data_IF_957934007926
#
_entry.id   IF_957934007926
#
_cell.length_a   1.000
_cell.length_b   1.000
_cell.length_c   1.000
_cell.angle_alpha   90.00
_cell.angle_beta   90.00
_cell.angle_gamma   90.00
#
_symmetry.space_group_name_H-M   'P 1'
#
loop_
_entity.id
_entity.type
_entity.pdbx_description
1 polymer ?
#
# COMPACT_ATOMS: atom_id res chain seq x y z
N UNK A 1 -44.37 -28.73 7.14
CA UNK A 1 -43.19 -28.71 6.26
C UNK A 1 -44.19 -29.09 4.73
N UNK A 2 -44.84 -28.36 4.26
CA UNK A 2 -45.80 -28.78 3.02
C UNK A 2 -45.19 -28.71 1.92
N UNK A 3 -43.92 -27.63 1.48
CA UNK A 3 -43.49 -27.69 0.15
C UNK A 3 -41.50 -28.09 0.43
N UNK A 4 -41.32 -29.13 0.13
CA UNK A 4 -40.01 -29.23 0.00
C UNK A 4 -39.02 -28.78 -0.77
N UNK A 5 -39.22 -27.88 -1.81
CA UNK A 5 -38.75 -26.71 -2.83
C UNK A 5 -38.20 -27.68 -3.71
N UNK A 6 -38.41 -29.57 -3.29
CA UNK A 6 -38.19 -30.59 -4.70
C UNK A 6 -38.33 -30.14 -6.16
N UNK A 7 -39.53 -29.58 -6.29
CA UNK A 7 -40.04 -29.21 -7.68
C UNK A 7 -39.44 -28.02 -8.73
N UNK A 8 -38.66 -27.15 -7.51
CA UNK A 8 -38.01 -26.01 -7.94
C UNK A 8 -36.63 -26.26 -8.15
N UNK A 9 -36.46 -27.36 -6.94
CA UNK A 9 -34.81 -27.98 -7.25
C UNK A 9 -34.19 -28.99 -8.16
N UNK A 10 -35.42 -29.36 -8.71
CA UNK A 10 -35.65 -30.69 -9.69
C UNK A 10 -35.47 -29.66 -11.09
N UNK A 11 -36.51 -28.59 -11.11
CA UNK A 11 -36.81 -27.74 -12.12
C UNK A 11 -34.88 -27.36 -12.71
N UNK A 12 -34.68 -26.74 -11.79
CA UNK A 12 -33.16 -26.53 -11.27
C UNK A 12 -31.84 -27.12 -12.34
N UNK A 13 -32.42 -28.48 -11.52
CA UNK A 13 -31.25 -29.52 -11.92
C UNK A 13 -31.61 -29.90 -13.58
N UNK A 14 -32.58 -29.69 -14.46
CA UNK A 14 -32.80 -30.62 -15.69
C UNK A 14 -32.78 -29.54 -16.61
N UNK A 15 -33.04 -28.37 -16.48
CA UNK A 15 -33.25 -27.51 -17.85
C UNK A 15 -32.08 -26.57 -18.08
N UNK A 16 -31.52 -27.30 -19.21
CA UNK A 16 -30.35 -26.14 -19.99
C UNK A 16 -30.82 -24.87 -20.35
N UNK A 17 -30.74 -23.84 -19.52
CA UNK A 17 -31.51 -22.80 -20.20
C UNK A 17 -30.26 -21.78 -21.03
N UNK A 18 -30.75 -20.91 -21.99
CA UNK A 18 -29.81 -19.67 -22.60
C UNK A 18 -28.88 -19.25 -21.34
N UNK A 19 -28.09 -18.47 -21.59
CA UNK A 19 -27.52 -17.82 -20.37
C UNK A 19 -27.64 -17.10 -20.17
N UNK A 20 -28.47 -16.69 -20.75
CA UNK A 20 -29.04 -14.89 -20.57
C UNK A 20 -30.41 -15.25 -19.63
N UNK A 21 -30.94 -16.29 -19.42
CA UNK A 21 -32.17 -16.74 -19.07
C UNK A 21 -31.87 -17.68 -17.11
N UNK A 22 -30.47 -17.78 -17.31
CA UNK A 22 -30.29 -18.36 -15.75
C UNK A 22 -31.14 -17.77 -15.11
N UNK A 23 -31.01 -16.77 -14.35
CA UNK A 23 -31.28 -16.78 -12.84
C UNK A 23 -33.17 -16.75 -13.16
N UNK A 24 -34.01 -16.93 -13.89
CA UNK A 24 -35.29 -17.61 -14.22
C UNK A 24 -35.37 -18.78 -13.35
N UNK A 25 -34.09 -19.57 -13.27
CA UNK A 25 -34.17 -21.18 -13.25
C UNK A 25 -34.10 -21.21 -11.21
N UNK A 26 -32.51 -20.18 -11.00
CA UNK A 26 -32.13 -19.91 -9.47
C UNK A 26 -33.21 -19.50 -8.81
N UNK A 27 -33.64 -17.96 -9.25
CA UNK A 27 -34.58 -17.28 -8.31
C UNK A 27 -35.51 -18.29 -7.48
N UNK A 28 -36.77 -18.79 -8.54
CA UNK A 28 -37.88 -19.81 -7.41
C UNK A 28 -36.91 -20.68 -6.79
N UNK A 29 -36.03 -21.12 -6.92
CA UNK A 29 -35.62 -22.32 -5.65
C UNK A 29 -35.44 -21.32 -4.17
N UNK A 30 -34.38 -20.46 -4.65
CA UNK A 30 -34.38 -19.20 -3.57
C UNK A 30 -35.19 -18.70 -2.75
N UNK A 31 -36.00 -18.11 -3.52
CA UNK A 31 -37.65 -17.82 -3.33
C UNK A 31 -38.04 -18.94 -2.06
N UNK A 32 -38.53 -19.73 -2.49
CA UNK A 32 -39.16 -21.13 -2.00
C UNK A 32 -38.07 -21.54 -0.25
N UNK A 33 -36.52 -21.09 -0.98
CA UNK A 33 -36.39 -21.94 0.16
C UNK A 33 -36.58 -20.92 1.28
N UNK A 34 -36.39 -19.18 0.78
CA UNK A 34 -36.34 -18.26 1.62
C UNK A 34 -37.64 -18.28 2.45
N UNK A 35 -39.16 -18.72 1.78
CA UNK A 35 -40.27 -18.67 2.08
C UNK A 35 -40.44 -19.81 3.35
N UNK A 36 -39.78 -20.99 3.12
CA UNK A 36 -39.76 -22.00 4.52
C UNK A 36 -38.83 -21.36 5.74
N UNK A 37 -37.92 -20.48 5.74
CA UNK A 37 -37.45 -20.29 6.93
C UNK A 37 -38.30 -19.61 7.34
N UNK A 38 -37.64 -19.71 9.03
CA UNK A 38 -38.20 -18.57 10.12
C UNK A 38 -37.66 -17.76 9.99
N UNK A 39 -38.43 -16.74 10.19
CA UNK A 39 -37.81 -14.76 10.16
C UNK A 39 -36.79 -14.69 11.13
N UNK A 40 -36.80 -15.49 12.42
CA UNK A 40 -35.55 -15.64 12.89
C UNK A 40 -33.69 -15.79 12.08
N UNK A 41 -33.91 -16.73 11.72
CA UNK A 41 -32.73 -17.01 10.60
C UNK A 41 -32.92 -15.94 9.55
N UNK A 42 -34.10 -15.70 8.50
CA UNK A 42 -33.76 -14.61 7.63
C UNK A 42 -33.49 -13.27 8.54
N UNK A 43 -33.77 -12.87 10.06
CA UNK A 43 -33.17 -11.51 10.43
C UNK A 43 -31.71 -11.56 10.62
N UNK A 44 -30.96 -12.99 10.68
CA UNK A 44 -29.83 -13.56 11.17
C UNK A 44 -29.18 -13.25 10.19
N UNK A 45 -29.48 -13.64 8.39
CA UNK A 45 -29.00 -13.73 7.52
C UNK A 45 -28.80 -12.13 7.00
N UNK A 46 -29.82 -11.12 7.52
CA UNK A 46 -29.80 -10.00 6.81
C UNK A 46 -29.10 -9.43 7.76
N UNK A 47 -28.24 -9.60 8.90
CA UNK A 47 -27.70 -8.89 10.00
C UNK A 47 -25.91 -9.48 9.78
N UNK A 48 -26.11 -10.68 8.90
CA UNK A 48 -24.75 -11.33 7.85
C UNK A 48 -24.51 -10.29 7.05
N UNK A 49 -24.99 -10.27 6.21
CA UNK A 49 -25.20 -8.88 5.01
C UNK A 49 -24.80 -7.86 5.17
N UNK A 50 -25.09 -7.14 6.69
CA UNK A 50 -24.40 -5.65 7.40
C UNK A 50 -22.92 -6.27 7.52
N UNK A 51 -23.16 -7.08 8.35
CA UNK A 51 -21.06 -7.38 8.07
C UNK A 51 -20.52 -7.51 7.74
N UNK A 52 -20.91 -8.41 6.42
CA UNK A 52 -20.20 -8.71 4.69
C UNK A 52 -19.95 -7.27 4.29
N UNK A 53 -21.56 -6.37 4.40
CA UNK A 53 -21.22 -5.29 3.43
C UNK A 53 -20.30 -4.44 4.27
N UNK A 54 -19.78 -4.53 5.26
CA UNK A 54 -18.86 -2.91 5.95
C UNK A 54 -17.45 -3.43 6.24
N UNK A 55 -17.26 -5.29 5.10
CA UNK A 55 -15.71 -6.01 5.43
C UNK A 55 -14.78 -5.45 4.55
N UNK A 56 -15.15 -4.21 3.47
CA UNK A 56 -14.59 -3.94 1.93
C UNK A 56 -13.75 -2.94 3.04
N UNK A 57 -14.55 -1.92 3.58
CA UNK A 57 -14.69 -0.46 4.27
C UNK A 57 -13.52 -1.13 5.38
N UNK A 58 -13.49 -2.09 6.12
CA UNK A 58 -12.76 -2.26 7.69
C UNK A 58 -11.57 -2.92 7.23
N UNK A 59 -11.40 -3.74 6.19
CA UNK A 59 -9.78 -4.12 5.71
C UNK A 59 -9.20 -3.03 5.06
N UNK A 60 -10.13 -2.02 4.72
CA UNK A 60 -9.48 -0.74 3.91
C UNK A 60 -8.68 0.01 4.80
N UNK A 61 -9.38 0.49 6.02
CA UNK A 61 -9.11 1.25 6.94
C UNK A 61 -7.78 0.69 7.74
N UNK A 62 -7.83 -0.82 8.21
CA UNK A 62 -6.30 -1.86 8.48
C UNK A 62 -5.48 -1.97 7.28
N UNK A 63 -5.70 -1.55 6.29
CA UNK A 63 -4.68 -2.41 4.79
C UNK A 63 -3.66 -1.02 4.66
N UNK A 64 -2.50 -2.20 4.55
CA UNK A 64 -1.46 -0.89 3.42
C UNK A 64 -1.84 -0.38 2.21
N UNK A 65 -1.19 0.93 2.56
CA UNK A 65 -1.64 1.89 1.24
C UNK A 65 -0.74 1.37 -0.29
N UNK A 66 -1.16 1.96 -1.07
CA UNK A 66 -0.66 1.47 -2.55
C UNK A 66 0.91 1.84 -2.46
N UNK A 67 1.11 3.01 -1.72
CA UNK A 67 2.20 3.66 -1.75
C UNK A 67 3.34 2.89 -0.86
N UNK A 68 2.79 2.44 -0.05
CA UNK A 68 3.27 1.42 1.30
C UNK A 68 3.87 0.42 0.27
N UNK A 69 3.05 -0.49 -0.01
CA UNK A 69 3.26 -1.63 -0.86
C UNK A 69 4.42 -1.47 -2.01
N UNK A 70 4.23 -0.41 -3.05
CA UNK A 70 4.99 0.18 -3.51
C UNK A 70 5.97 0.08 -3.24
N UNK A 71 6.50 1.05 -2.34
CA UNK A 71 7.85 1.05 -2.22
C UNK A 71 8.16 -0.30 -1.35
N UNK A 72 7.62 -0.78 -0.53
CA UNK A 72 8.66 -2.66 -0.71
C UNK A 72 8.56 -2.96 -2.10
N UNK A 73 8.19 -2.83 -2.97
CA UNK A 73 8.12 -3.57 -4.37
C UNK A 73 9.49 -2.81 -5.08
N UNK A 74 9.61 -1.68 -5.17
CA UNK A 74 11.02 -0.92 -5.09
C UNK A 74 12.19 -1.94 -4.57
N UNK A 75 12.06 -2.61 -3.84
CA UNK A 75 13.22 -3.70 -2.98
C UNK A 75 13.22 -4.71 -3.39
N UNK A 76 12.02 -5.68 -3.24
CA UNK A 76 11.17 -6.47 -2.87
C UNK A 76 9.90 -7.16 -3.85
N UNK A 77 10.21 -6.75 -5.05
CA UNK A 77 9.11 -7.04 -5.88
C UNK A 77 8.17 -8.48 -5.65
N UNK A 78 8.73 -9.69 -5.51
CA UNK A 78 7.97 -10.73 -5.43
C UNK A 78 7.02 -10.87 -4.19
N UNK A 79 7.99 -10.49 -2.78
CA UNK A 79 7.27 -10.34 -1.74
C UNK A 79 6.09 -9.02 -2.02
N UNK A 80 6.67 -8.08 -2.73
CA UNK A 80 5.21 -6.93 -2.23
C UNK A 80 4.41 -7.73 -3.26
N UNK A 81 4.31 -8.62 -4.32
CA UNK A 81 3.24 -8.87 -5.33
C UNK A 81 2.49 -10.21 -4.06
N UNK A 82 3.00 -10.74 -3.08
CA UNK A 82 2.12 -11.80 -2.47
C UNK A 82 1.43 -10.82 -1.47
N UNK A 83 2.09 -9.61 -1.02
CA UNK A 83 1.61 -9.15 0.08
C UNK A 83 0.42 -8.15 -0.58
N UNK A 84 0.15 -7.72 -1.55
CA UNK A 84 -0.99 -7.38 -2.33
C UNK A 84 -1.97 -8.65 -2.60
N UNK A 85 -1.41 -9.62 -2.89
CA UNK A 85 -2.16 -10.78 -3.27
C UNK A 85 -3.24 -11.29 -1.54
N UNK A 86 -2.59 -11.13 -0.62
CA UNK A 86 -2.94 -11.64 0.48
C UNK A 86 -3.90 -10.47 1.09
N UNK A 87 -3.63 -9.43 0.95
CA UNK A 87 -4.19 -7.96 1.56
C UNK A 87 -5.35 -7.79 0.54
N UNK A 88 -6.57 -8.36 0.50
CA UNK A 88 -7.67 -8.15 -0.58
C UNK A 88 -8.66 -6.80 -0.50
N UNK A 89 -7.54 -6.03 0.43
CA UNK A 89 -8.73 -4.50 0.66
C UNK A 89 -7.23 -3.35 0.75
N UNK A 90 -7.67 -2.16 -0.38
CA UNK A 90 -6.00 -1.34 -0.25
C UNK A 90 -7.14 -0.34 0.43
N UNK A 91 -5.62 0.72 1.39
CA UNK A 91 -6.66 1.78 2.70
C UNK A 91 -6.44 2.96 1.12
N UNK A 92 -7.86 3.82 1.39
CA UNK A 92 -8.08 4.61 0.54
C UNK A 92 -7.17 5.78 0.46
N UNK A 93 -6.38 6.72 -0.12
CA UNK A 93 -5.69 7.64 -0.14
C UNK A 93 -7.02 8.78 -0.84
N UNK A 94 -6.84 10.13 -0.55
CA UNK A 94 -6.98 11.23 -1.26
C UNK A 94 -7.00 11.45 -2.58
N UNK A 95 -7.55 11.44 -3.59
CA UNK A 95 -7.22 12.17 -5.01
C UNK A 95 -6.62 13.67 -4.78
N UNK A 96 -5.36 13.89 -5.02
CA UNK A 96 -4.58 14.98 -4.98
C UNK A 96 -3.89 15.29 -3.59
N UNK A 97 -3.91 14.47 -2.40
CA UNK A 97 -3.34 14.46 -1.31
C UNK A 97 -2.33 13.13 -1.55
N UNK A 98 -1.01 13.95 -2.02
CA UNK A 98 0.13 13.08 -2.27
C UNK A 98 1.10 12.72 -1.13
N UNK A 99 0.89 11.53 -0.54
CA UNK A 99 1.48 11.28 0.69
C UNK A 99 3.01 11.72 0.06
N UNK A 100 3.83 12.50 0.88
CA UNK A 100 5.26 12.58 0.20
C UNK A 100 6.07 11.41 0.69
N UNK A 101 6.67 10.59 -0.30
CA UNK A 101 7.56 8.99 0.13
C UNK A 101 8.68 9.83 0.96
N UNK A 102 9.17 10.68 0.91
CA UNK A 102 10.16 11.47 1.96
C UNK A 102 9.90 11.61 3.58
N UNK A 103 8.31 12.12 3.65
CA UNK A 103 7.42 12.46 4.95
C UNK A 103 7.54 10.68 5.27
N UNK A 104 7.18 9.92 4.61
CA UNK A 104 7.06 8.31 5.18
C UNK A 104 7.95 7.41 5.07
N UNK A 105 8.90 8.04 5.31
CA UNK A 105 10.45 7.75 5.29
C UNK A 105 11.32 8.34 6.23
N UNK A 106 10.68 9.62 6.42
CA UNK A 106 11.30 10.28 7.77
C UNK A 106 11.44 9.79 8.81
N UNK A 107 12.82 10.36 9.35
CA UNK A 107 12.78 9.81 10.71
C UNK A 107 11.74 10.42 11.87
N UNK A 108 10.63 9.76 12.59
CA UNK A 108 10.51 10.31 13.59
C UNK A 108 11.28 10.23 14.91
N UNK A 109 11.26 11.49 15.72
CA UNK A 109 12.26 11.25 16.88
C UNK A 109 11.43 10.02 17.42
N UNK A 110 12.25 9.10 18.53
CA UNK A 110 12.46 8.06 19.36
C UNK A 110 11.61 6.96 19.14
N UNK A 111 11.62 6.51 17.67
CA UNK A 111 11.15 5.62 17.15
C UNK A 111 12.03 4.10 17.51
N UNK A 112 11.67 3.19 17.44
CA UNK A 112 12.67 1.86 17.73
C UNK A 112 13.74 1.85 16.39
N UNK A 113 14.51 1.45 16.80
CA UNK A 113 15.71 1.03 15.68
C UNK A 113 15.79 -0.40 15.44
N UNK A 114 15.33 -0.83 14.22
CA UNK A 114 15.70 -2.04 13.66
C UNK A 114 17.34 -2.28 13.41
N UNK A 115 18.36 -2.71 13.75
CA UNK A 115 19.66 -2.77 13.68
C UNK A 115 19.50 -3.63 13.02
N UNK A 116 21.03 -3.51 11.83
CA UNK A 116 21.05 -4.73 10.50
C UNK A 116 21.12 -5.88 11.12
N UNK A 117 20.95 -6.59 10.73
CA UNK A 117 21.01 -8.09 10.85
C UNK A 117 21.96 -8.53 10.34
N UNK A 118 22.74 -10.17 10.64
CA UNK A 118 23.97 -10.59 9.74
C UNK A 118 23.13 -11.48 9.10
N UNK A 119 24.00 -12.07 7.64
CA UNK A 119 23.17 -12.32 6.70
C UNK A 119 22.68 -13.44 6.98
N UNK A 120 22.49 -14.74 8.24
CA UNK A 120 22.01 -15.54 8.71
C UNK A 120 20.97 -15.47 9.30
N UNK A 121 20.98 -14.22 9.87
CA UNK A 121 19.20 -13.70 10.95
C UNK A 121 18.76 -13.14 9.82
N UNK A 122 19.09 -12.35 8.70
CA UNK A 122 18.18 -11.68 7.39
C UNK A 122 17.54 -12.49 6.97
N UNK A 123 18.46 -13.63 6.25
CA UNK A 123 17.24 -14.85 5.46
C UNK A 123 16.27 -15.74 6.39
N UNK A 124 16.59 -15.97 7.59
CA UNK A 124 15.85 -16.53 8.61
C UNK A 124 14.60 -15.45 8.30
N UNK A 125 14.31 -14.47 8.85
CA UNK A 125 13.45 -13.52 8.81
C UNK A 125 12.49 -13.37 7.41
N UNK A 126 13.33 -13.16 6.19
CA UNK A 126 13.11 -13.10 5.17
C UNK A 126 12.54 -14.60 4.52
N UNK A 127 12.62 -15.78 4.58
CA UNK A 127 11.71 -16.85 4.56
C UNK A 127 10.37 -17.07 5.57
N UNK A 128 10.85 -16.39 6.63
CA UNK A 128 9.35 -16.39 7.55
C UNK A 128 8.55 -15.18 6.87
N UNK A 129 9.12 -14.21 6.62
CA UNK A 129 7.96 -13.21 5.38
C UNK A 129 7.22 -13.97 4.65
N UNK A 130 8.02 -14.39 4.00
CA UNK A 130 7.73 -15.58 2.05
C UNK A 130 6.57 -16.42 3.30
N UNK A 131 6.99 -17.10 3.88
CA UNK A 131 5.76 -18.38 4.72
C UNK A 131 4.60 -17.50 5.01
N UNK A 132 4.91 -16.79 5.82
CA UNK A 132 3.55 -16.01 6.42
C UNK A 132 2.93 -15.19 5.40
N UNK A 133 3.45 -14.59 4.07
CA UNK A 133 2.82 -13.82 3.26
C UNK A 133 2.26 -14.97 2.50
N UNK A 134 2.78 -16.19 1.93
CA UNK A 134 1.85 -17.02 1.09
C UNK A 134 1.31 -17.68 1.92
N UNK A 135 0.94 -17.66 3.26
CA UNK A 135 -0.27 -18.43 4.25
C UNK A 135 -1.11 -17.72 4.02
N UNK A 136 -0.70 -15.97 4.66
CA UNK A 136 -2.21 -15.02 3.92
C UNK A 136 -2.52 -15.00 2.64
N UNK A 137 -1.84 -15.06 2.13
CA UNK A 137 -2.55 -16.07 0.16
C UNK A 137 -3.42 -16.82 0.11
N UNK A 138 -2.90 -17.81 0.30
CA UNK A 138 -3.85 -19.12 0.67
C UNK A 138 -4.69 -19.49 1.25
N UNK A 139 -5.10 -18.70 2.64
CA UNK A 139 -5.89 -18.18 3.48
C UNK A 139 -7.20 -17.41 2.75
N UNK A 140 -6.38 -16.60 2.18
CA UNK A 140 -7.41 -15.45 1.11
C UNK A 140 -8.18 -16.38 0.04
N UNK A 141 -7.28 -17.03 -0.80
CA UNK A 141 -8.31 -17.51 -1.84
C UNK A 141 -9.12 -18.58 -1.48
N UNK A 142 -8.47 -19.44 -0.25
CA UNK A 142 -9.15 -20.46 0.50
C UNK A 142 -10.77 -20.02 0.66
N UNK A 143 -10.21 -18.59 1.74
CA UNK A 143 -12.12 -17.66 2.05
C UNK A 143 -13.07 -17.51 1.06
N UNK A 144 -11.91 -17.21 -0.24
CA UNK A 144 -13.17 -16.39 -1.22
C UNK A 144 -13.51 -17.49 -1.92
N UNK A 145 -13.08 -19.14 -2.31
CA UNK A 145 -13.57 -20.29 -2.73
C UNK A 145 -14.37 -20.52 -2.01
N UNK A 146 -14.50 -20.47 -0.64
CA UNK A 146 -15.21 -21.23 0.45
C UNK A 146 -16.66 -20.59 0.25
N UNK A 147 -16.32 -19.12 0.45
CA UNK A 147 -18.15 -17.97 0.17
C UNK A 147 -18.44 -18.26 -1.04
N UNK A 148 -17.60 -18.42 -2.24
CA UNK A 148 -17.76 -18.11 -3.59
C UNK A 148 -19.41 -19.87 -3.69
N UNK A 149 -18.84 -21.03 -2.97
CA UNK A 149 -19.54 -22.02 -3.46
C UNK A 149 -21.16 -22.27 -2.22
N UNK A 150 -20.25 -21.16 -1.18
CA UNK A 150 -21.67 -22.01 -0.02
C UNK A 150 -22.54 -20.65 0.13
N UNK A 151 -22.42 -19.25 -0.68
CA UNK A 151 -23.16 -18.56 -0.49
C UNK A 151 -23.57 -17.82 -2.24
N UNK A 152 -24.50 -17.52 -2.44
CA UNK A 152 -25.48 -16.76 -3.64
C UNK A 152 -25.65 -15.46 -3.71
N UNK A 153 -25.01 -14.64 -4.80
CA UNK A 153 -25.39 -13.28 -4.41
C UNK A 153 -26.40 -13.11 -5.23
N UNK A 154 -27.21 -12.37 -4.55
CA UNK A 154 -28.95 -11.82 -4.54
C UNK A 154 -29.39 -11.45 -6.36
N UNK A 155 -28.26 -10.61 -6.58
CA UNK A 155 -28.52 -9.52 -7.45
C UNK A 155 -27.71 -10.44 -9.37
N UNK A 156 -27.11 -10.98 -9.21
CA UNK A 156 -26.28 -12.06 -9.92
C UNK A 156 -26.50 -13.28 -9.59
N UNK A 157 -27.66 -14.35 -9.61
CA UNK A 157 -27.11 -15.61 -8.90
C UNK A 157 -26.45 -16.44 -9.78
N UNK A 158 -26.69 -16.48 -10.73
CA UNK A 158 -25.94 -17.02 -11.80
C UNK A 158 -24.20 -16.72 -11.59
N UNK A 159 -23.92 -15.82 -10.87
CA UNK A 159 -22.51 -15.77 -11.17
C UNK A 159 -21.57 -16.15 -10.07
N UNK A 160 -21.37 -17.44 -9.28
CA UNK A 160 -20.71 -17.44 -8.35
C UNK A 160 -18.93 -17.40 -7.72
N UNK A 161 -18.69 -16.48 -8.77
CA UNK A 161 -17.14 -16.18 -9.21
C UNK A 161 -16.90 -14.65 -8.54
N UNK A 162 -17.97 -13.95 -7.87
CA UNK A 162 -17.87 -12.32 -7.84
C UNK A 162 -17.51 -11.96 -6.41
N UNK A 163 -16.87 -12.80 -5.34
CA UNK A 163 -16.54 -12.38 -4.13
C UNK A 163 -14.80 -13.02 -4.33
N UNK A 164 -14.63 -13.63 -4.99
CA UNK A 164 -13.17 -14.15 -5.52
C UNK A 164 -12.50 -13.12 -6.15
N UNK A 165 -13.54 -12.25 -7.75
CA UNK A 165 -13.14 -11.48 -8.52
C UNK A 165 -12.66 -9.70 -7.54
N UNK A 166 -13.65 -10.07 -6.47
CA UNK A 166 -13.33 -9.01 -5.40
C UNK A 166 -11.87 -8.99 -4.73
N UNK A 167 -11.73 -9.83 -4.54
CA UNK A 167 -10.58 -10.15 -3.72
C UNK A 167 -9.12 -10.31 -4.49
N UNK A 168 -9.20 -10.81 -5.32
CA UNK A 168 -8.23 -10.65 -6.53
C UNK A 168 -7.64 -9.52 -7.06
N UNK A 169 -8.66 -8.48 -7.40
CA UNK A 169 -8.64 -7.01 -7.81
C UNK A 169 -8.26 -6.14 -7.04
N UNK A 170 -8.21 -6.02 -5.87
CA UNK A 170 -6.70 -5.98 -5.17
C UNK A 170 -5.25 -6.03 -5.64
N UNK A 171 -5.38 -6.78 -6.07
CA UNK A 171 -4.26 -7.19 -6.76
C UNK A 171 -4.13 -6.03 -7.82
N UNK A 172 -4.70 -6.24 -8.76
CA UNK A 172 -4.33 -4.76 -10.10
C UNK A 172 -4.45 -3.51 -9.35
N UNK A 173 -5.42 -2.96 -8.25
CA UNK A 173 -5.06 -1.83 -7.48
C UNK A 173 -3.82 -1.84 -7.28
N UNK A 174 -3.03 -2.49 -6.40
CA UNK A 174 -1.92 -2.50 -6.05
C UNK A 174 -0.72 -2.20 -6.64
N UNK A 175 -0.99 -3.13 -8.00
CA UNK A 175 0.02 -2.86 -9.48
C UNK A 175 0.24 -1.88 -9.63
N UNK A 176 -1.10 -1.21 -10.72
CA UNK A 176 -0.87 0.41 -10.79
C UNK A 176 -0.66 1.59 -9.66
N UNK A 177 -1.07 0.99 -8.22
CA UNK A 177 -0.04 1.93 -7.43
C UNK A 177 1.35 1.61 -7.10
N UNK A 178 1.86 0.35 -7.67
CA UNK A 178 3.22 0.33 -7.42
C UNK A 178 3.71 0.95 -8.58
N UNK A 179 2.96 0.64 -9.74
CA UNK A 179 3.38 1.43 -11.04
C UNK A 179 3.46 3.00 -10.89
N UNK A 180 2.78 3.94 -10.14
CA UNK A 180 2.62 5.00 -9.96
C UNK A 180 3.73 5.52 -8.69
N UNK A 181 4.24 4.77 -7.96
CA UNK A 181 5.82 4.69 -7.32
C UNK A 181 6.95 4.68 -8.10
N UNK A 182 7.07 3.54 -9.00
CA UNK A 182 7.98 3.41 -9.97
C UNK A 182 8.15 4.53 -10.49
N UNK A 183 7.29 5.11 -10.98
CA UNK A 183 7.44 6.68 -12.08
C UNK A 183 7.79 7.34 -11.72
N UNK A 184 7.23 8.07 -9.61
CA UNK A 184 7.85 9.14 -9.25
C UNK A 184 8.99 8.93 -8.02
N UNK A 185 9.36 7.72 -7.80
CA UNK A 185 10.32 6.95 -6.86
C UNK A 185 11.74 6.20 -7.54
N UNK A 186 12.82 6.46 -7.46
CA UNK A 186 13.80 5.88 -7.96
C UNK A 186 14.68 5.20 -6.63
N UNK A 187 15.04 4.24 -6.20
CA UNK A 187 16.61 3.89 -5.31
C UNK A 187 17.93 3.75 -6.09
N UNK A 188 18.14 4.67 -5.98
CA UNK A 188 19.79 4.90 -6.20
C UNK A 188 20.76 4.60 -5.58
N UNK A 189 21.48 3.36 -6.28
CA UNK A 189 22.55 2.79 -5.46
C UNK A 189 24.14 3.83 -5.56
N UNK A 190 24.53 3.84 -4.87
CA UNK A 190 25.99 4.57 -4.56
C UNK A 190 26.50 4.75 -5.97
N UNK A 191 27.03 5.48 -6.68
CA UNK A 191 28.61 5.54 -8.06
C UNK A 191 29.80 4.44 -7.04
N UNK A 192 29.83 3.48 -7.69
CA UNK A 192 30.78 2.81 -6.63
C UNK A 192 30.59 1.32 -6.70
N UNK A 193 29.62 0.55 -6.77
CA UNK A 193 29.12 -0.90 -6.91
C UNK A 193 29.80 -1.07 -7.94
N UNK A 194 30.77 -1.90 -8.43
CA UNK A 194 31.11 -2.66 -9.35
C UNK A 194 30.61 -3.70 -10.32
N UNK A 195 29.52 -3.77 -11.47
CA UNK A 195 29.10 -4.11 -12.83
C UNK A 195 27.77 -4.43 -12.26
N UNK A 196 27.24 -4.32 -13.20
CA UNK A 196 25.39 -4.66 -12.93
C UNK A 196 25.37 -5.48 -12.54
N UNK A 197 24.52 -5.81 -11.25
CA UNK A 197 24.76 -7.18 -10.52
C UNK A 197 23.82 -8.39 -11.16
N UNK A 198 24.45 -9.45 -11.24
CA UNK A 198 24.25 -10.55 -12.13
C UNK A 198 22.90 -11.30 -11.58
N UNK A 199 22.12 -11.82 -12.97
CA UNK A 199 21.05 -12.85 -11.89
C UNK A 199 20.69 -13.24 -11.02
N UNK A 200 21.75 -13.83 -11.08
CA UNK A 200 21.54 -14.70 -9.56
C UNK A 200 21.95 -13.41 -8.10
N UNK A 201 22.56 -12.80 -8.37
CA UNK A 201 22.76 -11.71 -7.14
C UNK A 201 21.26 -10.55 -6.85
N UNK A 202 20.16 -10.45 -7.83
CA UNK A 202 19.55 -9.76 -7.56
C UNK A 202 18.58 -10.81 -7.40
N UNK A 203 18.41 -12.33 -7.71
CA UNK A 203 17.38 -12.92 -6.78
C UNK A 203 17.68 -13.35 -5.74
N UNK A 204 19.16 -13.22 -4.95
CA UNK A 204 19.86 -13.46 -3.92
C UNK A 204 19.34 -12.12 -2.71
N UNK A 205 18.97 -10.80 -3.90
CA UNK A 205 19.04 -9.99 -3.04
C UNK A 205 17.40 -9.63 -2.53
N UNK A 206 16.64 -10.17 -3.53
CA UNK A 206 14.94 -10.48 -3.38
C UNK A 206 14.86 -10.89 -2.39
N UNK A 207 15.80 -12.30 -1.61
CA UNK A 207 15.95 -12.62 -0.22
C UNK A 207 16.55 -12.17 1.03
N UNK A 208 16.97 -10.70 1.03
CA UNK A 208 17.32 -10.28 1.61
C UNK A 208 16.48 -9.10 2.18
N UNK A 209 16.49 -8.99 3.37
CA UNK A 209 15.25 -7.87 3.85
C UNK A 209 16.12 -6.48 3.94
N UNK A 210 14.92 -5.51 3.69
CA UNK A 210 15.58 -4.10 3.67
C UNK A 210 15.87 -3.40 4.73
N UNK A 211 16.39 -3.55 5.36
CA UNK A 211 17.14 -3.57 6.60
C UNK A 211 18.81 -3.95 6.71
N UNK A 212 18.98 -4.78 5.96
CA UNK A 212 19.95 -5.95 5.96
C UNK A 212 20.67 -5.22 4.54
N UNK A 213 19.98 -4.55 3.82
CA UNK A 213 20.78 -4.01 2.16
C UNK A 213 21.26 -2.75 2.56
N UNK A 214 23.07 -2.82 2.07
CA UNK A 214 23.26 -1.28 2.33
C UNK A 214 23.36 -0.23 0.95
N UNK A 215 23.21 1.02 1.32
CA UNK A 215 23.55 1.71 0.42
C UNK A 215 22.51 2.17 -0.70
N UNK A 216 21.35 2.61 -0.10
CA UNK A 216 20.18 3.04 -0.78
C UNK A 216 20.10 4.62 -1.19
N UNK A 217 20.26 5.51 -2.22
CA UNK A 217 19.66 6.40 -1.81
C UNK A 217 18.10 7.20 -2.76
N UNK A 218 17.35 7.88 -2.12
CA UNK A 218 15.97 7.98 -2.74
C UNK A 218 15.86 9.25 -3.48
N UNK A 219 15.83 8.85 -5.09
CA UNK A 219 15.48 9.70 -5.97
C UNK A 219 14.19 10.06 -5.73
N UNK A 220 13.19 11.23 -6.06
CA UNK A 220 12.15 11.47 -6.08
C UNK A 220 12.26 12.73 -7.73
N UNK A 221 12.24 12.07 -8.44
CA UNK A 221 11.68 12.25 -10.16
C UNK A 221 10.84 13.70 -9.76
N UNK A 222 10.72 14.35 -10.81
CA UNK A 222 9.66 15.16 -11.01
C UNK A 222 8.77 14.93 -11.36
N UNK A 223 7.24 15.83 -11.66
CA UNK A 223 5.82 14.84 -11.91
C UNK A 223 5.29 14.88 -13.36
N UNK A 224 5.22 13.73 -13.57
CA UNK A 224 5.22 13.45 -14.60
C UNK A 224 3.41 13.09 -15.14
N UNK A 225 2.86 13.51 -16.45
CA UNK A 225 1.90 13.44 -16.37
C UNK A 225 0.97 12.23 -16.24
N UNK A 226 2.27 10.96 -16.65
CA UNK A 226 1.92 9.33 -16.76
C UNK A 226 1.18 9.10 -15.02
N UNK A 227 2.26 9.82 -14.20
CA UNK A 227 2.19 9.70 -12.81
C UNK A 227 1.33 10.31 -11.80
N UNK A 228 0.33 11.40 -12.53
CA UNK A 228 -0.54 12.01 -12.07
C UNK A 228 -1.87 10.68 -12.69
N UNK A 229 -1.94 10.57 -14.02
CA UNK A 229 -2.64 10.07 -14.26
C UNK A 229 -2.98 8.48 -13.10
N UNK A 230 -2.01 7.50 -13.36
CA UNK A 230 -1.70 6.60 -12.63
C UNK A 230 -2.29 6.65 -11.23
N UNK A 231 -1.83 8.03 -10.50
CA UNK A 231 -2.14 7.92 -9.20
C UNK A 231 -3.92 8.41 -9.18
N UNK A 232 -4.26 8.62 -10.24
CA UNK A 232 -6.06 9.70 -9.90
C UNK A 232 -6.28 8.19 -10.52
N UNK A 233 -5.98 6.95 -11.53
CA UNK A 233 -6.02 5.85 -11.71
C UNK A 233 -6.75 5.05 -10.63
N UNK A 234 -5.67 5.15 -9.53
CA UNK A 234 -5.13 3.83 -8.51
C UNK A 234 -6.12 4.46 -7.53
N UNK A 235 -6.89 5.89 -6.97
CA UNK A 235 -7.48 6.46 -5.97
C UNK A 235 -8.90 6.08 -6.52
N UNK A 236 -9.47 6.28 -7.64
CA UNK A 236 -10.32 5.60 -8.20
C UNK A 236 -10.95 4.53 -8.15
N UNK A 237 -9.64 3.91 -8.44
CA UNK A 237 -10.00 2.25 -8.29
C UNK A 237 -10.13 1.63 -7.66
N UNK A 238 -9.59 2.39 -6.45
CA UNK A 238 -9.47 2.34 -4.98
C UNK A 238 -10.75 2.09 -4.20
N UNK A 239 -11.77 3.41 -4.72
CA UNK A 239 -13.06 3.50 -4.32
C UNK A 239 -13.88 2.52 -4.82
N UNK A 240 -13.43 2.45 -6.45
CA UNK A 240 -14.73 2.06 -7.33
C UNK A 240 -14.33 0.16 -6.70
N UNK A 241 -13.14 -0.33 -6.11
CA UNK A 241 -12.78 -1.02 -5.53
C UNK A 241 -13.72 -1.71 -4.13
N UNK A 242 -13.61 -0.81 -3.42
CA UNK A 242 -14.23 -0.76 -1.92
C UNK A 242 -15.67 -0.75 -2.02
N UNK A 243 -16.61 -0.02 -3.25
CA UNK A 243 -17.94 0.13 -3.34
C UNK A 243 -18.36 -1.34 -4.06
N UNK A 244 -17.85 -2.04 -4.71
CA UNK A 244 -17.92 -3.21 -5.61
C UNK A 244 -17.87 -4.42 -4.60
N UNK A 245 -16.86 -4.44 -3.75
CA UNK A 245 -16.81 -5.22 -2.51
C UNK A 245 -18.09 -5.01 -1.45
N UNK A 246 -18.55 -3.91 -1.34
CA UNK A 246 -19.47 -3.46 -0.65
C UNK A 246 -20.96 -4.52 -1.27
N UNK A 247 -20.83 -4.15 -2.07
CA UNK A 247 -22.50 -4.44 -3.29
C UNK A 247 -22.91 -6.11 -3.06
N UNK A 248 -21.04 -6.64 -3.42
CA UNK A 248 -21.26 -7.99 -3.86
C UNK A 248 -21.66 -8.75 -2.57
N UNK A 249 -20.48 -8.17 -1.32
CA UNK A 249 -20.64 -8.64 -0.23
C UNK A 249 -21.93 -8.84 0.98
N UNK A 250 -22.67 -7.03 0.78
CA UNK A 250 -24.15 -7.29 1.44
C UNK A 250 -24.95 -7.92 0.48
N UNK A 251 -24.87 -7.95 -0.81
CA UNK A 251 -25.61 -9.21 -1.21
C UNK A 251 -25.67 -10.86 -1.29
N UNK A 252 -24.79 -11.33 -0.78
CA UNK A 252 -24.73 -12.91 -0.04
C UNK A 252 -25.85 -12.93 0.91
N UNK A 253 -26.88 -14.09 -0.19
CA UNK A 253 -27.68 -14.77 1.01
C UNK A 253 -27.28 -16.15 1.23
N UNK A 254 -27.53 -17.03 2.12
CA UNK A 254 -27.63 -18.26 2.85
C UNK A 254 -26.27 -18.73 3.82
N UNK A 255 -26.14 -16.75 4.61
CA UNK A 255 -24.51 -17.04 5.54
C UNK A 255 -25.57 -16.18 6.91
N UNK A 256 -25.14 -17.31 7.45
CA UNK A 256 -25.15 -16.74 9.06
C UNK A 256 -23.78 -15.74 9.73
N UNK A 257 -24.73 -14.92 10.72
CA UNK A 257 -23.54 -13.97 11.68
C UNK A 257 -22.26 -14.87 12.16
N UNK A 258 -22.71 -15.90 12.76
CA UNK A 258 -21.57 -16.92 13.01
C UNK A 258 -20.58 -17.09 11.81
N UNK A 259 -21.22 -17.72 10.88
CA UNK A 259 -20.31 -18.05 9.38
C UNK A 259 -19.35 -16.48 8.74
N UNK A 260 -20.43 -15.29 8.87
CA UNK A 260 -19.75 -14.24 8.62
C UNK A 260 -18.76 -13.72 9.47
N UNK A 261 -18.28 -13.72 10.47
CA UNK A 261 -17.88 -13.76 11.62
C UNK A 261 -16.52 -14.05 11.41
N UNK A 262 -16.73 -15.32 11.50
CA UNK A 262 -15.66 -16.49 11.33
C UNK A 262 -14.66 -15.83 9.62
N UNK A 263 -15.37 -15.61 8.63
CA UNK A 263 -14.94 -15.19 7.37
C UNK A 263 -14.07 -14.00 7.55
N UNK A 264 -14.75 -12.75 8.15
CA UNK A 264 -14.48 -11.31 8.69
C UNK A 264 -13.53 -11.69 9.03
N UNK A 265 -12.97 -12.35 10.03
CA UNK A 265 -11.90 -12.73 11.08
C UNK A 265 -10.96 -13.47 10.32
N UNK A 266 -11.30 -14.47 9.41
CA UNK A 266 -10.13 -14.98 8.47
C UNK A 266 -9.28 -13.62 7.51
N UNK A 267 -10.29 -12.94 6.80
CA UNK A 267 -9.73 -11.73 5.85
C UNK A 267 -8.94 -10.78 6.66
N UNK A 268 -9.16 -10.45 8.00
CA UNK A 268 -8.67 -9.64 8.86
C UNK A 268 -7.61 -9.84 9.03
N UNK A 269 -7.07 -11.51 9.44
CA UNK A 269 -6.07 -12.18 9.53
C UNK A 269 -5.19 -11.94 8.83
N UNK A 270 -5.59 -12.37 7.94
CA UNK A 270 -4.36 -12.35 6.50
C UNK A 270 -4.14 -10.81 6.02
N UNK A 271 -4.76 -9.98 5.85
CA UNK A 271 -4.35 -8.44 5.99
C UNK A 271 -3.14 -8.13 7.67
N UNK A 272 -3.99 -8.35 8.47
CA UNK A 272 -3.10 -7.96 9.33
C UNK A 272 -1.56 -8.57 9.58
N UNK A 273 -1.49 -9.93 8.95
CA UNK A 273 -0.36 -10.28 8.56
C UNK A 273 0.46 -9.63 7.56
N UNK A 274 0.02 -9.47 6.41
CA UNK A 274 0.64 -8.57 5.43
C UNK A 274 1.01 -7.34 5.92
N UNK A 275 0.24 -6.50 6.75
CA UNK A 275 0.70 -5.07 6.95
C UNK A 275 1.73 -4.93 8.23
N UNK A 276 1.90 -5.84 8.83
CA UNK A 276 2.83 -6.24 9.98
C UNK A 276 4.68 -6.53 8.77
N UNK A 277 4.29 -7.54 8.18
CA UNK A 277 5.46 -7.29 7.21
C UNK A 277 5.63 -6.08 6.37
N UNK A 278 4.65 -5.60 5.35
CA UNK A 278 4.93 -3.91 4.99
C UNK A 278 5.41 -3.11 5.87
N UNK A 279 5.37 -3.11 7.36
CA UNK A 279 5.21 -2.42 8.45
C UNK A 279 6.94 -2.42 8.85
N UNK A 280 7.49 -3.78 9.11
CA UNK A 280 8.72 -4.17 8.78
C UNK A 280 9.57 -4.02 7.80
N UNK A 281 9.34 -3.99 6.81
CA UNK A 281 10.19 -3.87 5.28
C UNK A 281 10.51 -2.18 5.49
N UNK A 282 9.69 -1.28 5.47
CA UNK A 282 9.03 0.13 5.68
C UNK A 282 10.10 0.46 6.59
N UNK A 283 10.31 0.42 7.59
CA UNK A 283 10.90 0.78 9.05
C UNK A 283 12.30 0.30 8.61
N UNK A 284 12.65 -0.94 8.12
CA UNK A 284 13.93 -1.67 7.54
C UNK A 284 14.69 -0.32 6.70
N UNK A 285 13.62 -0.15 5.68
CA UNK A 285 14.19 1.15 4.44
C UNK A 285 14.13 2.47 4.97
N UNK A 286 13.40 2.86 6.17
CA UNK A 286 13.62 4.02 6.79
C UNK A 286 15.13 4.32 7.20
N UNK A 287 15.71 3.03 7.99
CA UNK A 287 16.89 3.44 9.07
C UNK A 287 17.74 3.47 7.56
N UNK A 288 17.74 2.36 6.93
CA UNK A 288 18.88 2.95 6.00
C UNK A 288 19.52 4.18 5.01
N UNK A 289 18.07 4.68 5.13
CA UNK A 289 17.79 6.10 4.59
C UNK A 289 18.80 6.85 5.34
N UNK A 290 18.09 7.20 6.83
CA UNK A 290 18.57 7.73 7.98
C UNK A 290 19.94 7.87 8.59
N UNK A 291 20.78 6.91 8.23
CA UNK A 291 22.15 6.73 8.74
C UNK A 291 22.57 7.07 7.34
N UNK A 292 22.68 7.64 6.27
CA UNK A 292 23.01 8.71 5.24
C UNK A 292 23.11 10.34 5.64
N UNK A 293 22.04 10.59 5.82
CA UNK A 293 21.88 12.04 6.31
C UNK A 293 22.95 12.11 7.09
N UNK A 294 23.30 11.42 8.25
CA UNK A 294 23.99 11.75 9.35
C UNK A 294 25.36 11.57 8.83
N UNK A 295 25.65 10.67 7.53
CA UNK A 295 27.39 10.51 7.23
C UNK A 295 27.47 12.12 6.35
N UNK A 296 26.59 12.75 5.70
CA UNK A 296 26.43 13.10 4.68
C UNK A 296 26.58 14.47 5.12
N UNK A 297 25.64 14.85 6.30
CA UNK A 297 26.11 15.93 7.09
C UNK A 297 27.81 15.92 8.39
N UNK A 298 28.19 15.21 8.41
CA UNK A 298 29.35 15.18 8.72
C UNK A 298 30.98 15.79 7.87
N UNK A 299 30.78 16.98 7.08
CA UNK A 299 31.46 17.59 7.03
C UNK A 299 32.07 18.76 8.03
N UNK A 300 33.39 19.11 7.77
CA UNK A 300 33.55 19.53 9.17
C UNK A 300 32.78 20.28 9.99
N UNK A 301 32.40 20.54 11.45
CA UNK A 301 31.90 20.96 12.24
C UNK A 301 32.21 22.32 12.14
N UNK A 302 32.23 23.26 11.39
CA UNK A 302 32.50 24.60 11.89
C UNK A 302 31.87 24.85 13.13
N UNK A 303 32.60 24.61 14.62
CA UNK A 303 32.46 25.27 15.97
C UNK A 303 32.31 26.63 15.88
N UNK A 304 30.99 27.19 16.26
CA UNK A 304 30.83 28.70 16.99
C UNK A 304 31.63 29.00 17.12
N UNK A 305 32.72 30.04 16.79
CA UNK A 305 34.14 30.30 17.92
C UNK A 305 33.18 31.33 18.49
N UNK A 306 32.36 31.60 19.60
CA UNK A 306 32.09 32.61 20.45
C UNK A 306 33.06 33.28 20.68
N UNK A 307 33.21 34.89 19.92
CA UNK A 307 34.17 35.53 20.79
C UNK A 307 33.97 35.57 21.92
N UNK A 308 34.42 35.37 23.38
CA UNK A 308 34.36 35.56 24.21
C UNK A 308 35.69 36.85 24.76
N UNK A 309 35.32 37.92 25.19
CA UNK A 309 36.17 39.11 25.53
C UNK A 309 37.66 38.85 26.48
N UNK A 310 38.69 38.72 25.87
CA UNK A 310 39.84 38.61 26.76
C UNK A 310 41.14 38.76 26.22
N UNK A 311 41.90 39.78 26.19
CA UNK A 311 42.83 40.47 25.74
C UNK A 311 43.75 39.30 25.18
N UNK A 312 44.72 39.26 24.26
CA UNK A 312 45.84 38.18 24.10
C UNK A 312 46.96 38.72 23.40
N UNK A 313 48.07 39.17 23.48
CA UNK A 313 49.44 39.30 22.79
C UNK A 313 49.45 39.30 21.40
N UNK A 314 50.65 40.32 21.60
CA UNK A 314 51.43 40.23 20.14
C UNK A 314 52.23 38.85 20.32
N UNK A 315 52.64 38.24 19.04
CA UNK A 315 53.85 37.53 19.23
C UNK A 315 53.93 36.63 18.17
N UNK A 316 54.55 37.22 16.88
CA UNK A 316 55.48 36.72 15.63
C UNK A 316 55.42 35.70 14.39
N UNK A 317 54.91 35.95 13.55
CA UNK A 317 55.60 35.74 11.91
C UNK A 317 55.34 34.44 11.72
N UNK A 318 54.71 33.74 10.13
CA UNK A 318 55.30 34.70 8.90
C UNK A 318 54.57 33.72 7.78
N UNK A 319 54.15 34.84 6.93
CA UNK A 319 54.39 34.78 5.58
C UNK A 319 53.43 33.74 4.74
N UNK A 320 52.02 34.49 4.01
CA UNK A 320 52.14 33.91 2.13
C UNK A 320 51.18 35.28 2.09
N UNK A 321 51.16 36.28 0.91
CA UNK A 321 50.70 36.92 0.50
C UNK A 321 49.44 36.92 -0.54
N UNK A 322 47.75 37.49 0.46
CA UNK A 322 46.79 37.46 -0.80
C UNK A 322 46.94 38.66 -1.20
N UNK A 323 47.03 38.55 -2.34
CA UNK A 323 46.38 39.46 -3.68
C UNK A 323 45.21 39.75 -3.49
N UNK A 324 44.35 41.19 -3.11
CA UNK A 324 43.48 41.53 -3.33
C UNK A 324 43.09 42.35 -4.78
N UNK A 325 42.37 42.30 -5.82
CA UNK A 325 42.21 42.71 -6.69
C UNK A 325 41.29 44.21 -6.31
N UNK A 326 41.81 45.57 -6.12
CA UNK A 326 40.78 46.59 -6.31
C UNK A 326 40.78 46.83 -7.84
N UNK A 327 39.33 46.97 -8.23
CA UNK A 327 39.13 48.01 -8.80
C UNK A 327 37.39 48.12 -8.87
N UNK A 328 36.94 49.48 -8.99
CA UNK A 328 36.37 50.43 -8.65
C UNK A 328 34.76 49.78 -9.72
N UNK A 329 33.97 50.46 -9.49
CA UNK A 329 32.96 51.78 -10.27
C UNK A 329 31.25 50.79 -10.25
N UNK A 330 30.61 51.22 -9.71
CA UNK A 330 29.41 51.99 -9.56
C UNK A 330 28.76 52.18 -10.97
N UNK A 331 27.57 51.76 -11.22
CA UNK A 331 26.44 51.85 -11.74
C UNK A 331 25.43 50.12 -11.43
N UNK A 332 24.40 51.08 -11.24
CA UNK A 332 23.18 50.06 -11.00
C UNK A 332 22.24 50.43 -9.91
N UNK A 333 22.59 51.41 -8.95
CA UNK A 333 21.48 51.58 -7.80
C UNK A 333 20.32 52.47 -8.17
N UNK A 334 20.13 53.04 -9.58
CA UNK A 334 19.01 54.11 -9.46
C UNK A 334 18.05 53.12 -10.67
N UNK A 335 16.83 52.43 -10.05
CA UNK A 335 15.98 52.31 -10.93
C UNK A 335 14.69 52.09 -10.17
N UNK A 336 14.56 51.72 -8.74
CA UNK A 336 13.41 51.40 -8.08
C UNK A 336 13.28 52.31 -6.58
N UNK A 337 12.77 53.73 -7.06
CA UNK A 337 12.39 54.30 -6.14
C UNK A 337 11.75 55.63 -7.34
N UNK A 338 10.00 55.61 -6.88
CA UNK A 338 9.22 55.97 -7.16
C UNK A 338 8.25 55.98 -8.18
N UNK A 339 6.97 55.86 -8.15
CA UNK A 339 5.50 55.72 -8.46
C UNK A 339 4.66 55.69 -7.91
N UNK A 340 4.12 56.14 -6.54
CA UNK A 340 2.91 56.57 -5.47
C UNK A 340 2.23 57.12 -6.27
N UNK A 341 0.33 57.19 -6.28
CA UNK A 341 -0.88 58.04 -6.48
C UNK A 341 -1.05 58.29 -7.65
N UNK A 342 -2.09 59.06 -7.57
CA UNK A 342 -3.23 58.40 -6.77
C UNK A 342 -4.63 58.41 -7.75
N UNK A 343 -5.67 57.87 -7.51
CA UNK A 343 -6.93 57.49 -7.56
C UNK A 343 -8.23 58.69 -8.11
N UNK A 344 -9.10 58.81 -8.70
CA UNK A 344 -10.33 59.38 -9.33
C UNK A 344 -11.56 58.74 -9.16
N UNK A 345 -12.31 58.85 -8.87
CA UNK A 345 -13.90 59.10 -9.06
C UNK A 345 -14.87 57.74 -9.41
#
# INVERSE_FOLDING_TARGET
MENDCQTEYQTYLHKVAPKDYLSEYVTPVIDCILENLNETRKSNMAAAAVLLGLLPTTLGLVGSTTVEVGLVALRRPFLAFLLAAGAPAVSPIRTFDYIDTKELLERKPQTVRIKPMGLLKGFGVSIFQYVMAAAAVVNVAFVSYEICIQTICSFAPETAYLPALWAFLAVAVHFFGTWSVHCRTRIRTKPGAKKPPGLWETICAEFTPSASRQGADLEIKEETYLYIFLSWFTATGTVLHIVYGTLVFSSLIFISTSDATAVVARYLSSTLVCRAIVMYELSGLREVLSDQGKASHGGPELIPMEPGPGTMSFGDRLSAPWKRPASSRTEEWQLLSGAERPGEA
#
